data_IF_202466711955
#
_entry.id   IF_202466711955
#
_cell.length_a   1.000
_cell.length_b   1.000
_cell.length_c   1.000
_cell.angle_alpha   90.00
_cell.angle_beta   90.00
_cell.angle_gamma   90.00
#
_symmetry.space_group_name_H-M   'P 1'
#
loop_
_entity.id
_entity.type
_entity.pdbx_description
1 polymer ?
#
# COMPACT_ATOMS: atom_id res chain seq x y z
N UNK A 1 27.74 -7.95 5.31
CA UNK A 1 28.40 -7.24 6.82
C UNK A 1 27.45 -6.45 6.66
N UNK A 2 26.31 -6.33 8.12
CA UNK A 2 25.61 -5.42 8.71
C UNK A 2 26.31 -4.42 9.53
N UNK A 3 25.36 -3.22 9.22
CA UNK A 3 26.01 -2.27 9.91
C UNK A 3 26.09 -2.01 11.35
N UNK A 4 27.19 -1.39 11.96
CA UNK A 4 27.44 -1.45 13.23
C UNK A 4 26.10 -1.15 14.27
N UNK A 5 25.16 -0.44 13.96
CA UNK A 5 24.49 0.10 14.34
C UNK A 5 22.73 -0.22 13.93
N UNK A 6 23.05 -1.58 13.33
CA UNK A 6 21.88 -2.34 12.68
C UNK A 6 20.74 -3.27 14.22
N UNK A 7 19.86 -2.84 14.12
CA UNK A 7 18.55 -3.08 14.76
C UNK A 7 17.49 -3.89 14.56
N UNK A 8 16.93 -4.78 15.02
CA UNK A 8 15.76 -5.22 14.42
C UNK A 8 14.42 -5.15 14.43
N UNK A 9 14.66 -3.98 14.02
CA UNK A 9 13.03 -3.00 14.62
C UNK A 9 12.71 -2.60 12.84
N UNK A 10 11.41 -2.58 12.93
CA UNK A 10 11.04 -2.28 11.42
C UNK A 10 10.92 -0.19 11.21
N UNK A 11 11.06 0.25 10.30
CA UNK A 11 11.39 1.43 10.16
C UNK A 11 10.30 2.18 10.66
N UNK A 12 9.14 1.76 9.96
CA UNK A 12 7.47 2.56 10.78
C UNK A 12 7.13 2.46 12.15
N UNK A 13 7.69 1.32 13.05
CA UNK A 13 7.72 1.63 14.52
C UNK A 13 9.21 2.36 14.98
N UNK A 14 9.57 2.72 14.39
CA UNK A 14 10.86 4.07 15.31
C UNK A 14 10.11 4.71 15.03
N UNK A 15 10.40 4.81 16.53
CA UNK A 15 9.70 6.11 17.10
C UNK A 15 8.31 6.31 17.20
N UNK A 16 7.46 5.43 17.62
CA UNK A 16 6.22 4.59 17.51
C UNK A 16 6.33 4.78 18.95
N UNK A 17 5.32 5.03 20.21
CA UNK A 17 4.97 4.68 21.53
C UNK A 17 4.72 3.37 21.12
N UNK A 18 5.27 2.43 22.28
CA UNK A 18 4.98 0.92 22.05
C UNK A 18 3.43 0.79 22.65
N UNK A 19 2.53 0.27 22.11
CA UNK A 19 1.09 0.09 22.84
C UNK A 19 1.28 -0.14 23.99
N UNK A 20 1.34 0.28 25.36
CA UNK A 20 0.87 -0.65 26.62
C UNK A 20 -0.30 -0.91 26.59
N UNK A 21 -0.80 -2.19 26.43
CA UNK A 21 -2.12 -2.55 26.53
C UNK A 21 -2.44 -4.01 26.76
N UNK A 22 -1.59 -4.92 27.96
CA UNK A 22 -2.10 -5.83 27.90
C UNK A 22 -3.69 -6.23 28.63
N UNK A 23 -4.59 -6.73 27.97
CA UNK A 23 -5.68 -7.07 28.28
C UNK A 23 -5.84 -8.16 29.40
N UNK A 24 -5.45 -7.14 30.87
CA UNK A 24 -5.40 -8.03 32.16
C UNK A 24 -6.59 -9.18 31.86
N UNK A 25 -7.70 -9.05 31.51
CA UNK A 25 -8.54 -9.76 31.17
C UNK A 25 -9.38 -10.07 29.81
N UNK A 26 -9.24 -11.43 29.26
CA UNK A 26 -9.75 -11.71 27.70
C UNK A 26 -10.73 -12.17 28.11
N UNK A 27 -11.79 -11.85 27.40
CA UNK A 27 -13.71 -12.05 27.87
C UNK A 27 -13.56 -13.48 27.27
N UNK A 28 -14.47 -14.22 28.03
CA UNK A 28 -15.19 -15.93 27.50
C UNK A 28 -15.38 -15.86 26.08
N UNK A 29 -16.09 -14.84 26.18
CA UNK A 29 -16.80 -14.88 24.58
C UNK A 29 -16.93 -13.35 24.09
N UNK A 30 -17.11 -13.26 22.40
CA UNK A 30 -16.59 -12.23 21.96
C UNK A 30 -17.60 -12.45 20.71
N UNK A 31 -18.32 -11.49 19.76
CA UNK A 31 -19.05 -12.00 18.54
C UNK A 31 -18.23 -12.37 17.25
N UNK A 32 -16.61 -11.44 17.13
CA UNK A 32 -16.03 -12.01 15.98
C UNK A 32 -14.36 -11.84 16.64
N UNK A 33 -13.53 -12.75 16.83
CA UNK A 33 -12.41 -13.42 17.13
C UNK A 33 -11.25 -12.96 16.01
N UNK A 34 -10.55 -11.86 16.39
CA UNK A 34 -9.61 -11.64 14.98
C UNK A 34 -7.93 -11.99 15.09
N UNK A 35 -7.45 -13.27 14.95
CA UNK A 35 -6.10 -13.05 15.00
C UNK A 35 -5.07 -12.94 14.27
N UNK A 36 -3.91 -11.58 14.65
CA UNK A 36 -3.27 -11.14 13.66
C UNK A 36 -3.94 -9.59 14.00
N UNK A 37 -2.80 -8.44 14.25
CA UNK A 37 -3.25 -6.91 14.41
C UNK A 37 -2.46 -6.40 12.68
N UNK A 38 -2.32 -7.58 11.64
CA UNK A 38 -1.79 -6.46 10.59
C UNK A 38 -2.57 -5.44 9.98
N UNK A 39 -2.50 -4.94 8.89
CA UNK A 39 -3.32 -4.19 7.69
C UNK A 39 -4.61 -4.93 7.74
N UNK A 40 -4.90 -6.39 7.68
CA UNK A 40 -6.30 -7.18 7.22
C UNK A 40 -6.88 -7.26 8.49
N UNK A 41 -6.18 -7.48 9.37
CA UNK A 41 -7.06 -7.29 10.90
C UNK A 41 -7.46 -6.51 11.50
N UNK A 42 -6.87 -5.57 11.61
CA UNK A 42 -7.35 -4.32 11.39
C UNK A 42 -8.20 -3.75 10.93
N UNK A 43 -8.22 -3.72 9.58
CA UNK A 43 -9.30 -3.37 8.83
C UNK A 43 -10.77 -4.30 9.07
N UNK A 44 -10.60 -5.21 9.08
CA UNK A 44 -11.72 -6.49 9.80
C UNK A 44 -12.24 -5.73 10.84
N UNK A 45 -11.61 -5.81 12.07
CA UNK A 45 -12.05 -5.13 13.19
C UNK A 45 -12.99 -3.91 13.02
N UNK A 46 -12.29 -2.96 12.20
CA UNK A 46 -12.95 -1.50 12.10
C UNK A 46 -14.44 -1.91 11.57
N UNK A 47 -14.64 -3.06 10.45
CA UNK A 47 -15.98 -2.82 10.20
C UNK A 47 -16.49 -3.87 10.89
N UNK A 48 -15.95 -4.96 11.05
CA UNK A 48 -17.01 -5.63 12.56
C UNK A 48 -17.81 -4.32 13.38
N UNK A 49 -16.66 -3.15 14.56
CA UNK A 49 -17.44 -2.43 15.28
C UNK A 49 -18.17 -1.65 14.25
N UNK A 50 -17.86 -0.85 13.39
CA UNK A 50 -18.69 -0.08 12.78
C UNK A 50 -19.95 -0.91 12.39
N UNK A 51 -20.12 -2.43 12.49
CA UNK A 51 -21.61 -3.23 12.37
C UNK A 51 -22.24 -3.10 13.71
N UNK A 52 -21.67 -2.56 14.65
CA UNK A 52 -22.11 -2.55 15.95
C UNK A 52 -22.09 -4.00 16.86
N UNK A 53 -21.13 -4.81 16.45
CA UNK A 53 -20.78 -5.89 16.82
C UNK A 53 -19.15 -5.92 17.34
N UNK A 54 -19.29 -6.93 18.96
CA UNK A 54 -17.64 -6.94 19.58
C UNK A 54 -16.67 -7.15 18.87
N UNK A 55 -15.56 -6.57 18.62
CA UNK A 55 -14.25 -7.29 18.19
C UNK A 55 -13.67 -7.34 19.01
N UNK A 56 -12.33 -8.65 19.19
CA UNK A 56 -11.15 -8.53 19.85
C UNK A 56 -10.17 -9.22 18.61
N UNK A 57 -9.28 -8.40 18.59
CA UNK A 57 -7.97 -8.54 18.03
C UNK A 57 -7.13 -9.10 18.82
N UNK A 58 -6.58 -10.22 18.61
CA UNK A 58 -5.13 -10.45 19.09
C UNK A 58 -3.85 -10.90 18.06
N UNK A 59 -2.60 -10.52 18.47
CA UNK A 59 -1.52 -11.00 18.68
C UNK A 59 -0.44 -11.64 19.24
N UNK A 60 0.36 -12.15 18.75
CA UNK A 60 1.45 -13.19 19.38
C UNK A 60 2.99 -11.48 19.25
N UNK A 61 2.57 -10.79 19.13
CA UNK A 61 3.86 -9.20 19.03
C UNK A 61 2.79 -7.92 19.13
N UNK A 62 4.01 -6.85 19.14
CA UNK A 62 3.32 -5.86 19.47
C UNK A 62 2.46 -5.47 17.62
N UNK A 63 1.51 -4.79 17.37
CA UNK A 63 0.65 -4.45 16.65
C UNK A 63 1.47 -4.17 15.62
N UNK A 64 0.99 -4.93 14.55
CA UNK A 64 1.69 -4.69 12.88
C UNK A 64 3.41 -4.62 12.87
N UNK A 65 4.16 -5.48 13.90
CA UNK A 65 5.31 -5.96 13.65
C UNK A 65 5.82 -7.02 12.77
N UNK A 66 4.33 -7.40 11.78
CA UNK A 66 4.68 -8.26 11.22
C UNK A 66 5.06 -7.50 9.71
N UNK A 67 4.30 -8.25 8.63
CA UNK A 67 4.96 -7.25 7.24
C UNK A 67 4.40 -5.76 7.14
N UNK A 68 2.69 -5.86 7.53
CA UNK A 68 2.54 -4.28 7.82
C UNK A 68 3.15 -3.49 8.34
N UNK A 69 4.38 -3.51 9.14
CA UNK A 69 5.20 -2.14 9.29
C UNK A 69 7.06 -2.65 8.77
N UNK A 70 6.83 -3.41 8.06
CA UNK A 70 8.13 -4.01 7.83
C UNK A 70 8.18 -4.07 5.90
N UNK A 71 7.80 -2.90 4.94
CA UNK A 71 7.41 -2.89 3.94
C UNK A 71 8.15 -0.96 3.42
N UNK A 72 7.92 -0.52 1.79
CA UNK A 72 8.61 0.58 1.83
C UNK A 72 7.13 1.42 1.66
N UNK A 73 6.45 1.44 2.15
CA UNK A 73 5.31 2.16 2.83
C UNK A 73 5.00 2.93 1.45
N UNK A 74 4.50 2.10 -0.14
CA UNK A 74 4.80 2.32 -1.42
C UNK A 74 3.41 2.72 -1.65
N UNK A 75 2.06 3.14 -1.96
CA UNK A 75 0.97 2.57 -2.25
C UNK A 75 0.69 2.85 -3.82
N UNK A 76 0.59 1.94 -4.61
CA UNK A 76 0.36 2.21 -6.42
C UNK A 76 -0.59 1.48 -6.68
N UNK A 77 -0.99 2.22 -7.83
CA UNK A 77 -2.25 2.07 -8.68
C UNK A 77 -1.69 0.68 -9.74
N UNK A 78 -0.42 -0.21 -9.68
CA UNK A 78 -0.06 -0.63 -10.56
C UNK A 78 -0.53 -2.00 -10.18
N UNK A 79 -1.29 -2.74 -11.10
CA UNK A 79 -1.72 -4.36 -11.16
C UNK A 79 -0.84 -4.91 -12.21
N UNK A 80 -0.61 -6.19 -11.34
CA UNK A 80 -0.12 -6.99 -12.00
C UNK A 80 -0.96 -8.41 -11.88
N UNK A 81 -0.57 -8.68 -13.34
CA UNK A 81 0.41 -8.65 -14.71
C UNK A 81 0.28 -7.35 -15.23
N UNK A 82 1.03 -7.42 -16.40
CA UNK A 82 0.42 -6.32 -17.19
C UNK A 82 -0.22 -6.00 -18.20
N UNK A 83 -1.30 -5.01 -18.50
CA UNK A 83 -2.24 -5.10 -19.41
C UNK A 83 -2.13 -6.08 -20.60
N UNK A 84 -1.48 -6.44 -21.17
CA UNK A 84 -1.69 -7.03 -22.41
C UNK A 84 -1.59 -8.23 -21.88
N UNK A 85 -1.23 -8.94 -20.63
CA UNK A 85 -1.38 -10.55 -19.97
C UNK A 85 -2.87 -10.50 -19.57
N UNK A 86 -3.43 -8.88 -19.04
CA UNK A 86 -4.81 -9.35 -18.44
C UNK A 86 -5.67 -9.41 -19.32
N UNK A 87 -5.36 -8.46 -20.65
CA UNK A 87 -6.29 -8.86 -21.64
C UNK A 87 -6.55 -9.87 -22.41
N UNK A 88 -5.52 -10.95 -22.55
CA UNK A 88 -5.10 -12.17 -23.29
C UNK A 88 -6.06 -13.24 -22.43
N UNK A 89 -6.09 -12.91 -21.38
CA UNK A 89 -6.56 -14.13 -19.96
C UNK A 89 -8.28 -14.07 -19.59
N UNK A 90 -8.20 -12.13 -19.75
CA UNK A 90 -9.92 -12.08 -19.58
C UNK A 90 -10.54 -11.12 -20.75
N UNK A 91 -9.87 -10.71 -21.01
CA UNK A 91 -10.44 -9.79 -22.24
C UNK A 91 -10.41 -9.01 -22.13
N UNK A 92 -10.70 -7.60 -23.02
CA UNK A 92 -10.52 -6.30 -22.63
C UNK A 92 -11.24 -5.38 -22.06
N UNK A 93 -12.99 -5.97 -21.74
CA UNK A 93 -13.31 -5.33 -20.67
C UNK A 93 -12.52 -5.65 -19.08
N UNK A 94 -12.88 -6.57 -18.51
CA UNK A 94 -12.43 -7.39 -17.70
C UNK A 94 -10.95 -7.01 -17.08
N UNK A 95 -10.28 -6.60 -18.16
CA UNK A 95 -8.91 -6.41 -18.06
C UNK A 95 -8.69 -4.68 -17.55
N UNK A 96 -9.82 -3.74 -18.31
CA UNK A 96 -9.51 -2.19 -17.78
C UNK A 96 -9.94 -2.19 -17.02
N UNK A 97 -11.35 -2.88 -16.23
CA UNK A 97 -12.16 -2.92 -14.78
C UNK A 97 -11.07 -3.83 -13.77
N UNK A 98 -9.90 -4.56 -14.09
CA UNK A 98 -9.19 -5.05 -12.73
C UNK A 98 -7.70 -3.98 -12.61
N UNK A 99 -7.97 -3.31 -13.61
CA UNK A 99 -7.02 -2.04 -13.89
C UNK A 99 -7.29 -0.73 -12.81
N UNK A 100 -8.82 -0.26 -13.00
CA UNK A 100 -9.54 0.88 -12.89
C UNK A 100 -9.29 0.39 -11.35
N UNK A 101 -9.56 -0.86 -10.72
CA UNK A 101 -9.78 -0.92 -9.39
C UNK A 101 -8.37 -0.65 -8.61
N UNK A 102 -7.00 -0.79 -9.41
CA UNK A 102 -5.79 0.49 -8.78
C UNK A 102 -5.83 1.34 -8.11
N UNK A 103 -6.08 2.24 -9.22
CA UNK A 103 -6.79 3.53 -9.17
C UNK A 103 -8.05 3.53 -8.05
N UNK A 104 -8.97 2.96 -7.94
CA UNK A 104 -9.83 3.15 -6.76
C UNK A 104 -9.36 3.17 -5.21
N UNK A 105 -8.47 1.90 -5.44
CA UNK A 105 -7.73 1.23 -4.02
C UNK A 105 -6.94 2.40 -4.04
N UNK A 106 -6.68 3.47 -4.68
CA UNK A 106 -5.39 4.11 -4.29
C UNK A 106 -6.26 5.52 -3.40
N UNK A 107 -7.67 5.88 -4.29
CA UNK A 107 -8.14 6.82 -4.17
C UNK A 107 -8.64 6.38 -2.66
N UNK A 108 -9.49 4.73 -2.57
CA UNK A 108 -10.22 4.72 -1.12
C UNK A 108 -8.74 5.27 0.04
N UNK A 109 -7.97 4.67 0.15
CA UNK A 109 -6.89 4.34 1.03
C UNK A 109 -6.97 5.86 1.25
N UNK A 110 -6.43 7.15 0.52
CA UNK A 110 -6.71 8.39 1.03
C UNK A 110 -7.87 8.96 1.15
N UNK A 111 -9.04 8.55 1.05
CA UNK A 111 -10.54 8.73 1.38
C UNK A 111 -10.57 8.46 3.01
N UNK A 112 -10.06 6.97 2.86
CA UNK A 112 -9.82 6.28 4.43
C UNK A 112 -8.78 6.95 5.70
N UNK A 113 -8.04 7.48 5.15
CA UNK A 113 -6.68 7.97 5.81
C UNK A 113 -7.10 9.42 6.85
N UNK A 114 -7.99 10.25 5.63
CA UNK A 114 -8.47 11.75 6.00
C UNK A 114 -9.92 11.12 6.85
N UNK A 115 -10.82 10.45 6.43
CA UNK A 115 -11.82 10.36 7.17
C UNK A 115 -11.11 9.56 8.86
N UNK A 116 -10.40 8.68 9.13
CA UNK A 116 -10.07 8.49 10.34
C UNK A 116 -8.90 9.11 10.91
N UNK A 117 -8.62 10.12 10.65
CA UNK A 117 -7.48 11.13 10.72
C UNK A 117 -6.73 10.31 11.15
N UNK A 118 -5.86 9.70 10.19
CA UNK A 118 -5.09 9.28 10.48
C UNK A 118 -2.98 10.10 10.39
N UNK A 119 -2.62 9.94 11.13
CA UNK A 119 -1.46 10.47 11.04
C UNK A 119 0.08 9.93 10.70
N UNK A 120 -0.05 9.60 9.39
CA UNK A 120 0.98 8.53 8.89
C UNK A 120 1.73 9.16 7.74
N UNK A 121 1.78 10.61 7.86
CA UNK A 121 2.62 11.18 6.88
C UNK A 121 2.42 10.77 5.81
N UNK A 122 1.18 10.51 5.10
CA UNK A 122 0.58 9.99 3.46
C UNK A 122 1.23 11.43 2.63
N UNK A 123 1.87 11.28 1.90
CA UNK A 123 1.99 12.41 0.61
C UNK A 123 1.72 11.54 -1.02
N UNK A 124 1.64 12.60 -1.52
CA UNK A 124 0.81 11.96 -3.07
C UNK A 124 2.44 12.31 -3.66
N UNK A 125 3.57 12.26 -4.16
CA UNK A 125 4.59 12.69 -4.39
C UNK A 125 4.80 12.02 -5.48
N UNK A 126 4.11 11.37 -6.50
CA UNK A 126 4.27 10.61 -7.68
C UNK A 126 4.99 9.39 -7.81
N UNK A 127 5.35 9.13 -9.06
CA UNK A 127 6.36 7.71 -9.22
C UNK A 127 7.16 8.12 -9.92
N UNK A 128 8.48 7.72 -9.57
CA UNK A 128 9.75 8.23 -10.19
C UNK A 128 10.22 7.05 -10.78
N UNK A 129 10.89 6.57 -11.90
CA UNK A 129 11.17 5.43 -12.90
C UNK A 129 12.20 6.11 -13.81
N UNK A 130 13.30 5.29 -13.02
CA UNK A 130 15.00 5.39 -13.54
C UNK A 130 15.32 4.02 -15.03
N UNK A 131 15.61 5.12 -16.05
CA UNK A 131 16.02 3.93 -16.86
C UNK A 131 18.11 3.95 -16.70
N UNK A 132 18.04 2.53 -16.53
CA UNK A 132 19.71 2.29 -16.41
C UNK A 132 20.38 1.63 -17.98
N UNK A 133 19.60 1.68 -18.46
CA UNK A 133 20.10 1.61 -19.95
C UNK A 133 19.55 2.25 -21.30
N UNK A 134 20.18 2.83 -22.69
CA UNK A 134 19.15 4.06 -23.01
C UNK A 134 17.70 3.32 -23.80
N UNK A 135 18.19 1.72 -24.19
CA UNK A 135 16.93 1.16 -24.95
C UNK A 135 15.90 0.87 -23.46
N UNK A 136 16.09 0.78 -22.36
CA UNK A 136 14.72 0.92 -21.26
C UNK A 136 14.21 2.29 -21.24
N UNK A 137 15.01 3.87 -21.49
CA UNK A 137 14.57 5.01 -21.70
C UNK A 137 13.47 5.47 -22.73
N UNK A 138 13.84 4.29 -23.60
CA UNK A 138 13.11 4.04 -25.08
C UNK A 138 11.79 3.77 -24.74
N UNK A 139 11.82 2.42 -23.97
CA UNK A 139 10.62 2.04 -23.84
C UNK A 139 9.74 2.65 -22.98
N UNK A 140 10.18 3.01 -21.66
CA UNK A 140 9.65 4.20 -20.52
C UNK A 140 9.11 5.47 -21.51
N UNK A 141 10.07 5.64 -22.13
CA UNK A 141 9.44 7.31 -23.09
C UNK A 141 8.27 6.95 -23.68
N UNK A 142 8.31 6.18 -24.47
CA UNK A 142 7.25 4.87 -24.79
C UNK A 142 5.73 4.42 -23.95
N UNK A 143 5.81 4.24 -23.20
CA UNK A 143 4.76 3.68 -21.98
C UNK A 143 4.39 5.54 -21.52
N UNK A 144 5.15 6.24 -21.49
CA UNK A 144 4.56 7.26 -21.04
C UNK A 144 4.13 8.24 -22.23
N UNK A 145 4.42 8.18 -23.15
CA UNK A 145 3.61 9.08 -24.48
C UNK A 145 1.73 8.38 -23.86
N UNK A 146 2.43 6.99 -24.07
CA UNK A 146 0.62 6.07 -24.36
C UNK A 146 -0.21 6.68 -23.12
N UNK A 147 0.51 6.52 -21.49
CA UNK A 147 -0.47 7.05 -20.52
C UNK A 147 -1.06 8.40 -20.05
N UNK A 148 -0.26 9.40 -21.12
CA UNK A 148 -0.39 10.96 -21.08
C UNK A 148 -1.57 10.90 -22.16
N UNK A 149 -1.36 10.26 -23.47
CA UNK A 149 -2.36 10.30 -24.30
C UNK A 149 -3.77 9.22 -23.99
N UNK A 150 -4.01 8.56 -23.38
CA UNK A 150 -5.12 7.74 -22.65
C UNK A 150 -5.47 7.63 -21.48
N UNK A 151 -4.96 8.15 -20.52
CA UNK A 151 -5.26 7.91 -19.24
C UNK A 151 -4.89 9.32 -18.26
N UNK A 152 -5.11 10.37 -19.13
CA UNK A 152 -4.79 11.88 -19.01
C UNK A 152 -4.16 11.72 -17.79
N UNK A 153 -3.31 11.01 -17.55
CA UNK A 153 -1.76 11.09 -16.22
C UNK A 153 -0.53 11.97 -16.54
N UNK A 154 -0.26 13.24 -15.96
CA UNK A 154 0.52 13.46 -16.33
C UNK A 154 1.60 13.27 -15.94
N UNK A 155 2.57 13.09 -17.30
CA UNK A 155 4.05 12.07 -17.44
C UNK A 155 5.01 13.12 -17.90
N UNK A 156 6.46 13.31 -17.11
CA UNK A 156 7.50 14.20 -17.54
C UNK A 156 8.41 13.24 -18.07
N UNK A 157 8.94 13.16 -19.46
CA UNK A 157 10.28 12.36 -19.59
C UNK A 157 11.69 13.31 -19.63
N UNK A 158 12.04 12.81 -19.02
CA UNK A 158 13.90 13.31 -18.53
C UNK A 158 14.92 12.74 -19.16
N UNK A 159 15.23 13.77 -20.10
CA UNK A 159 16.55 13.20 -21.35
C UNK A 159 17.64 13.15 -20.04
N UNK A 160 18.89 12.39 -20.59
CA UNK A 160 20.20 12.50 -19.96
C UNK A 160 20.65 13.77 -19.66
N UNK A 161 20.59 14.89 -20.91
CA UNK A 161 21.20 16.04 -20.97
C UNK A 161 20.11 17.34 -19.84
N UNK A 162 19.35 16.76 -19.93
CA UNK A 162 18.02 17.43 -18.92
C UNK A 162 18.16 17.30 -17.48
N UNK A 163 18.99 16.54 -17.32
CA UNK A 163 19.66 15.76 -15.63
C UNK A 163 20.19 16.99 -15.17
N UNK A 164 19.97 17.73 -14.23
CA UNK A 164 20.71 18.75 -13.58
C UNK A 164 21.41 18.93 -12.02
#
# INVERSE_FOLDING_TARGET
>A
MWAKNWQNQSYWLDGVNPIEGTIEHIPKTVDVLIIGSGYTGLHASIQVARSGREALVIDSGQPGFGCSTRNGGQISTSVKPSQGKLEAKYGQELARAIRNEGENALKWIEEFIDKEEIDCSFSRCGRFHAAHSQEQFDVLAKDAEQLSKHENIPVDVISKQDQK
#
